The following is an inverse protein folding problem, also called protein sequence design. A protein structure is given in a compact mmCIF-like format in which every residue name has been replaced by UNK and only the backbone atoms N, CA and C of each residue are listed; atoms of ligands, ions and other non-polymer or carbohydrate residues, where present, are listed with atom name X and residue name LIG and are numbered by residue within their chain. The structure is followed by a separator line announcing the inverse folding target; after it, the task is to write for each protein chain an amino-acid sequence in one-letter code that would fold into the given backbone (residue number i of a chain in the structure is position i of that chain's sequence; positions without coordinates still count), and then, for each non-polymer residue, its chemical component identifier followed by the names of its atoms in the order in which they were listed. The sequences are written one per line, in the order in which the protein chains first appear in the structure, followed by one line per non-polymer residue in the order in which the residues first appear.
data_IF_023735179654
#
_entry.id   IF_023735179654
#
_cell.length_a   1.000
_cell.length_b   1.000
_cell.length_c   1.000
_cell.angle_alpha   90.00
_cell.angle_beta   90.00
_cell.angle_gamma   90.00
#
_symmetry.space_group_name_H-M   'P 1'
#
loop_
_entity.id
_entity.type
_entity.pdbx_description
1 polymer ?
#
# COMPACT_ATOMS: atom_id res chain seq x y z
N UNK A 1 -13.08 16.30 -18.87
CA UNK A 1 -12.21 15.25 -18.34
C UNK A 1 -11.12 15.60 -20.08
N UNK A 2 -9.88 15.28 -20.33
CA UNK A 2 -9.26 15.42 -21.44
C UNK A 2 -8.44 13.83 -21.50
N UNK A 3 -9.53 13.45 -22.78
CA UNK A 3 -8.83 12.07 -22.85
C UNK A 3 -7.21 11.63 -23.10
N UNK A 4 -6.25 12.68 -23.02
CA UNK A 4 -4.89 12.23 -23.06
C UNK A 4 -4.55 11.67 -21.73
N UNK A 5 -4.51 10.63 -21.62
CA UNK A 5 -3.46 10.01 -20.72
C UNK A 5 -1.82 9.99 -21.22
N UNK A 6 -0.71 10.71 -20.36
CA UNK A 6 0.48 11.17 -20.58
C UNK A 6 0.76 9.22 -20.34
N UNK A 7 2.51 9.29 -21.16
CA UNK A 7 3.31 8.15 -20.17
C UNK A 7 3.31 8.38 -19.23
N UNK A 8 3.75 9.58 -18.34
CA UNK A 8 4.19 9.33 -17.21
C UNK A 8 2.64 9.27 -16.12
N UNK A 9 1.74 9.42 -16.13
CA UNK A 9 0.52 9.28 -15.82
C UNK A 9 0.73 7.93 -15.40
N UNK A 10 0.57 6.88 -17.01
CA UNK A 10 0.76 5.69 -16.80
C UNK A 10 1.95 4.60 -15.74
N UNK A 11 2.85 5.52 -15.91
CA UNK A 11 4.10 5.10 -15.46
C UNK A 11 3.86 5.22 -13.51
N UNK A 12 3.38 6.26 -13.70
CA UNK A 12 2.82 6.53 -12.01
C UNK A 12 2.00 5.26 -11.26
N UNK A 13 0.83 5.02 -12.33
CA UNK A 13 0.01 3.98 -11.77
C UNK A 13 0.48 2.81 -11.72
N UNK A 14 1.59 2.01 -12.78
CA UNK A 14 1.97 1.19 -12.53
C UNK A 14 3.22 1.08 -11.51
N UNK A 15 3.98 2.24 -10.62
CA UNK A 15 4.31 1.82 -9.57
C UNK A 15 3.42 1.55 -8.15
N UNK A 16 2.46 2.13 -8.50
CA UNK A 16 1.24 1.76 -7.22
C UNK A 16 1.04 0.44 -7.32
N UNK A 17 0.62 -0.51 -8.64
CA UNK A 17 0.27 -1.64 -8.70
C UNK A 17 1.48 -2.62 -8.60
N UNK A 18 2.66 -2.11 -9.18
CA UNK A 18 4.00 -2.49 -9.09
C UNK A 18 5.46 -2.14 -8.22
N UNK A 19 5.11 -2.18 -7.13
CA UNK A 19 6.04 -1.07 -5.82
C UNK A 19 6.85 -1.58 -5.59
N UNK A 20 8.22 -0.94 -5.77
CA UNK A 20 9.55 -1.23 -5.46
C UNK A 20 9.57 -1.20 -3.59
N UNK A 21 10.59 -2.26 -3.30
CA UNK A 21 9.95 -2.64 -1.92
C UNK A 21 11.34 -2.52 -0.79
N UNK A 22 11.46 -2.03 0.69
CA UNK A 22 12.58 -1.89 0.87
C UNK A 22 12.94 -2.87 2.15
N UNK A 23 13.52 -3.26 2.45
CA UNK A 23 13.82 -4.55 3.69
C UNK A 23 14.71 -3.99 4.60
N UNK A 24 13.99 -4.01 6.25
CA UNK A 24 14.69 -3.48 6.90
C UNK A 24 14.44 -4.61 8.43
N UNK A 25 15.30 -5.14 9.04
CA UNK A 25 15.57 -6.10 10.19
C UNK A 25 14.55 -7.27 9.68
N UNK A 26 14.46 -8.01 8.46
CA UNK A 26 13.40 -8.85 8.33
C UNK A 26 12.37 -8.56 7.72
N UNK A 27 11.99 -7.10 8.21
CA UNK A 27 10.49 -6.22 7.64
C UNK A 27 10.44 -6.03 6.16
N UNK A 28 9.39 -5.77 5.50
CA UNK A 28 9.12 -5.71 4.14
C UNK A 28 8.31 -4.27 4.13
N UNK A 29 8.67 -3.14 3.50
CA UNK A 29 8.07 -1.89 3.52
C UNK A 29 7.89 -1.55 1.79
N UNK A 30 6.95 -0.64 1.61
CA UNK A 30 6.56 -0.17 0.08
C UNK A 30 7.91 0.79 -0.06
N UNK A 31 8.94 1.02 -0.99
CA UNK A 31 9.78 1.83 -0.86
C UNK A 31 9.89 3.09 -0.89
N UNK A 32 8.53 3.62 -1.20
CA UNK A 32 7.98 4.97 -1.17
C UNK A 32 7.65 5.56 -0.03
N UNK A 33 7.47 4.59 1.23
CA UNK A 33 6.51 4.63 2.81
C UNK A 33 7.27 4.60 3.57
N UNK A 34 8.86 4.06 3.16
CA UNK A 34 10.19 3.16 4.22
C UNK A 34 10.92 4.53 4.60
N UNK A 35 10.67 5.13 6.44
CA UNK A 35 11.59 6.21 6.82
C UNK A 35 11.95 5.23 7.98
N UNK A 36 13.27 5.57 8.24
CA UNK A 36 13.54 4.91 9.40
C UNK A 36 13.52 4.91 10.72
N UNK A 37 13.44 6.71 11.02
CA UNK A 37 13.11 6.85 12.02
C UNK A 37 11.36 6.55 12.81
N UNK A 38 10.42 6.51 11.69
CA UNK A 38 9.57 6.21 11.87
C UNK A 38 9.32 4.49 11.79
N UNK A 39 10.40 3.58 11.52
CA UNK A 39 10.18 2.32 11.20
C UNK A 39 10.61 2.00 13.05
N UNK A 40 11.76 2.72 13.56
CA UNK A 40 11.91 2.65 14.76
C UNK A 40 10.94 2.73 16.14
N UNK A 41 10.28 3.89 15.73
CA UNK A 41 8.92 4.54 16.67
C UNK A 41 7.91 3.52 16.52
N UNK A 42 7.66 2.76 15.51
CA UNK A 42 6.89 1.85 15.50
C UNK A 42 6.54 0.97 16.14
N UNK A 43 8.43 0.07 15.66
CA UNK A 43 9.08 -1.31 16.49
C UNK A 43 8.82 -0.88 17.86
N UNK A 44 9.42 0.23 18.25
CA UNK A 44 9.40 0.20 20.01
C UNK A 44 8.24 0.16 20.45
N UNK A 45 6.82 0.79 19.95
CA UNK A 45 5.61 1.15 20.11
C UNK A 45 4.95 -0.36 20.05
N UNK A 46 5.33 -1.47 19.34
CA UNK A 46 4.58 -2.50 19.18
C UNK A 46 5.39 -3.88 19.27
N UNK A 47 6.12 -3.36 20.64
CA UNK A 47 7.02 -4.04 21.25
C UNK A 47 7.92 -5.31 20.54
N UNK A 48 8.35 -4.94 19.23
CA UNK A 48 8.71 -5.82 18.55
C UNK A 48 8.27 -6.53 16.93
N UNK A 49 6.85 -6.20 17.27
CA UNK A 49 5.91 -7.06 16.62
C UNK A 49 6.24 -6.39 14.63
N UNK A 50 6.98 -7.35 14.35
CA UNK A 50 7.49 -6.70 12.60
C UNK A 50 5.88 -6.79 11.69
N UNK A 51 5.06 -7.88 11.99
CA UNK A 51 3.49 -8.14 11.03
C UNK A 51 3.16 -6.82 11.47
N UNK A 52 2.79 -6.32 12.43
CA UNK A 52 2.05 -5.22 12.92
C UNK A 52 2.71 -3.78 12.69
N UNK A 53 3.86 -3.74 12.86
CA UNK A 53 4.95 -2.62 11.89
C UNK A 53 5.10 -2.29 10.17
N UNK A 54 4.67 -3.41 9.53
CA UNK A 54 4.58 -3.33 8.37
C UNK A 54 3.33 -3.26 7.93
N UNK A 55 2.28 -4.10 9.13
CA UNK A 55 0.64 -3.58 8.56
C UNK A 55 0.37 -2.01 8.78
N UNK A 56 0.75 -1.04 9.99
CA UNK A 56 0.57 0.10 9.60
C UNK A 56 1.70 0.97 8.78
N UNK A 57 3.03 0.69 8.58
CA UNK A 57 3.60 1.58 7.67
C UNK A 57 3.26 1.45 5.80
N UNK A 58 2.71 0.57 6.19
CA UNK A 58 2.13 0.24 4.40
C UNK A 58 1.32 0.50 4.13
N UNK A 59 -0.05 1.23 5.04
CA UNK A 59 -1.02 1.25 5.18
C UNK A 59 -1.24 2.52 4.49
N UNK A 60 -2.12 1.97 3.25
CA UNK A 60 -2.42 3.44 2.33
C UNK A 60 -3.61 3.70 2.05
N UNK A 61 -3.81 4.93 2.16
CA UNK A 61 -5.39 5.98 1.68
C UNK A 61 -5.43 6.13 0.32
N UNK A 62 -6.60 5.49 0.23
CA UNK A 62 -6.81 5.67 -1.09
C UNK A 62 -6.70 6.95 -1.66
N UNK A 63 -7.56 7.99 -0.96
CA UNK A 63 -7.94 9.47 -1.44
C UNK A 63 -6.39 10.33 -1.19
N UNK A 64 -5.32 10.19 -0.13
CA UNK A 64 -4.22 10.68 -0.07
C UNK A 64 -3.56 10.50 -1.58
N UNK A 65 -3.62 9.31 -2.15
CA UNK A 65 -2.57 8.75 -3.66
C UNK A 65 -3.24 9.38 -4.53
N UNK A 66 -4.61 10.02 -4.64
CA UNK A 66 -5.02 10.83 -5.63
C UNK A 66 -5.23 12.18 -5.19
N UNK A 67 -5.24 12.97 -3.92
CA UNK A 67 -5.21 14.24 -3.32
C UNK A 67 -5.10 15.41 -4.53
N UNK A 68 -4.54 14.98 -5.21
CA UNK A 68 -4.46 16.20 -6.50
C UNK A 68 -5.80 16.46 -7.47
N UNK A 69 -6.59 14.97 -7.45
CA UNK A 69 -7.72 14.73 -8.05
C UNK A 69 -8.80 16.19 -8.01
N UNK A 70 -9.09 17.43 -8.05
CA UNK A 70 -10.20 17.97 -7.77
C UNK A 70 -11.53 17.59 -8.43
N UNK A 71 -11.60 16.30 -9.19
CA UNK A 71 -13.37 16.25 -9.19
C UNK A 71 -13.82 15.37 -8.91
N UNK A 72 -15.09 15.93 -8.73
CA UNK A 72 -15.63 14.47 -7.37
C UNK A 72 -15.82 13.48 -8.39
N UNK A 73 -15.14 12.54 -7.69
CA UNK A 73 -15.41 10.58 -7.74
C UNK A 73 -16.09 9.79 -7.06
N UNK A 74 -16.96 9.19 -7.62
CA UNK A 74 -17.39 7.98 -6.85
C UNK A 74 -16.65 7.06 -6.02
N UNK A 75 -16.93 7.22 -4.46
CA UNK A 75 -16.45 6.09 -3.89
C UNK A 75 -16.09 4.69 -4.00
N UNK A 76 -17.31 4.29 -4.60
CA UNK A 76 -17.31 3.05 -5.68
C UNK A 76 -15.79 2.95 -6.21
N UNK A 77 -15.34 4.00 -6.93
CA UNK A 77 -13.94 4.02 -8.21
C UNK A 77 -12.78 3.51 -7.24
N UNK A 78 -12.80 4.48 -6.06
CA UNK A 78 -11.72 4.41 -5.22
C UNK A 78 -11.68 2.87 -4.32
N UNK A 79 -13.08 2.25 -4.67
CA UNK A 79 -12.99 0.97 -3.45
C UNK A 79 -12.39 0.13 -4.85
N UNK A 80 -12.95 -0.05 -6.04
CA UNK A 80 -12.37 -0.92 -6.83
C UNK A 80 -11.34 -0.82 -7.77
N UNK A 81 -10.61 0.43 -7.36
CA UNK A 81 -8.80 0.39 -7.29
C UNK A 81 -7.97 0.03 -6.26
N UNK A 82 -8.99 0.28 -5.13
CA UNK A 82 -8.09 -0.87 -3.59
C UNK A 82 -8.26 -2.48 -3.85
N UNK A 83 -9.10 -2.69 -4.48
CA UNK A 83 -9.10 -4.16 -4.63
C UNK A 83 -8.44 -4.51 -5.88
N UNK A 84 -7.80 -3.83 -7.18
CA UNK A 84 -7.04 -3.82 -8.22
C UNK A 84 -5.71 -3.65 -7.39
N UNK A 85 -5.15 -2.90 -6.45
CA UNK A 85 -3.94 -2.60 -5.95
C UNK A 85 -3.49 -3.76 -5.45
N UNK A 86 -4.50 -3.98 -4.29
CA UNK A 86 -4.27 -5.30 -3.48
C UNK A 86 -3.85 -6.60 -4.08
N UNK A 87 -4.71 -6.59 -5.28
CA UNK A 87 -4.80 -8.29 -6.04
C UNK A 87 -3.39 -8.10 -6.44
N UNK A 88 -2.97 -6.41 -7.16
CA UNK A 88 -1.91 -6.70 -8.14
C UNK A 88 -0.21 -6.62 -6.82
N UNK A 89 -0.85 -6.28 -5.49
CA UNK A 89 0.46 -6.30 -4.80
C UNK A 89 0.42 -7.90 -3.83
N UNK A 90 -0.50 -8.66 -3.73
CA UNK A 90 -0.07 -10.09 -3.51
C UNK A 90 0.82 -11.23 -4.82
N UNK A 91 0.26 -10.51 -6.30
CA UNK A 91 1.25 -11.05 -7.17
C UNK A 91 2.58 -10.55 -6.91
N UNK A 92 2.87 -9.36 -6.60
CA UNK A 92 4.06 -8.78 -6.61
C UNK A 92 4.85 -9.23 -5.46
N UNK A 93 4.21 -9.28 -4.34
CA UNK A 93 4.77 -9.50 -2.72
C UNK A 93 5.48 -11.37 -2.90
N UNK A 94 4.71 -12.23 -3.66
CA UNK A 94 4.65 -13.74 -3.87
C UNK A 94 5.75 -14.53 -4.97
N UNK A 95 5.89 -13.43 -5.80
CA UNK A 95 6.89 -13.20 -6.74
C UNK A 95 7.99 -12.84 -6.67
N UNK A 96 8.35 -11.86 -6.00
CA UNK A 96 9.90 -11.12 -4.87
C UNK A 96 10.10 -12.12 -3.70
N UNK A 97 9.09 -12.59 -2.91
CA UNK A 97 9.25 -13.29 -2.10
C UNK A 97 8.64 -14.19 -1.45
N UNK A 98 9.01 -15.66 -2.47
CA UNK A 98 8.65 -16.64 -2.33
C UNK A 98 8.71 -17.62 -1.39
N UNK A 99 9.59 -16.76 -0.03
CA UNK A 99 9.65 -18.02 1.20
C UNK A 99 9.06 -16.95 2.21
N UNK A 100 8.22 -16.14 1.91
CA UNK A 100 7.51 -15.26 2.53
C UNK A 100 5.92 -15.23 2.57
N UNK A 101 5.03 -15.51 3.58
CA UNK A 101 3.50 -15.31 3.72
C UNK A 101 3.10 -14.02 3.92
N UNK A 102 2.18 -13.39 2.92
CA UNK A 102 2.20 -12.47 3.41
C UNK A 102 0.23 -12.38 3.49
N UNK A 103 -0.43 -11.28 4.33
CA UNK A 103 -1.54 -10.48 3.94
C UNK A 103 -1.95 -9.68 3.20
N UNK A 104 -2.37 -9.29 2.56
CA UNK A 104 -2.94 -8.07 1.49
C UNK A 104 -4.23 -8.04 2.05
N UNK A 105 -4.76 -6.80 3.00
CA UNK A 105 -5.80 -6.28 3.31
C UNK A 105 -6.50 -4.87 2.55
N UNK A 106 -7.65 -4.56 2.32
CA UNK A 106 -8.37 -3.49 1.64
C UNK A 106 -9.72 -3.21 3.19
N UNK A 107 -9.84 -2.31 3.37
CA UNK A 107 -11.09 -1.89 4.11
C UNK A 107 -11.59 -0.79 3.70
N UNK A 108 -12.80 -1.01 3.84
CA UNK A 108 -13.49 0.24 3.44
C UNK A 108 -14.20 0.70 4.66
N UNK A 109 -13.98 0.41 5.79
CA UNK A 109 -14.73 0.78 6.83
C UNK A 109 -14.59 2.57 7.21
N UNK A 110 -13.46 3.16 6.90
CA UNK A 110 -13.59 4.29 7.67
C UNK A 110 -13.85 5.27 6.36
N UNK A 111 -15.22 5.49 6.25
CA UNK A 111 -15.92 6.52 5.80
C UNK A 111 -15.10 7.93 5.05
N UNK A 112 -14.87 8.65 6.78
CA UNK A 112 -14.19 10.09 6.09
C UNK A 112 -12.60 9.72 5.87
N UNK A 113 -11.56 8.75 5.50
CA UNK A 113 -11.00 8.51 4.85
C UNK A 113 -10.22 7.29 3.78
N UNK A 114 -11.87 7.26 3.47
CA UNK A 114 -11.58 6.50 2.13
C UNK A 114 -11.01 5.06 1.99
N UNK A 115 -11.29 4.07 1.31
CA UNK A 115 -10.66 2.90 1.24
C UNK A 115 -9.29 2.55 1.29
N UNK A 116 -8.70 2.02 2.06
CA UNK A 116 -7.37 1.71 2.10
C UNK A 116 -6.66 -0.13 1.87
N UNK A 117 -5.95 0.33 1.62
CA UNK A 117 -4.65 -0.75 1.11
C UNK A 117 -3.59 -1.35 2.19
N UNK A 118 -3.47 -2.33 2.49
CA UNK A 118 -2.20 -2.80 3.61
C UNK A 118 -1.57 -3.83 3.17
N UNK A 119 -0.59 -4.28 3.60
CA UNK A 119 0.59 -5.68 3.91
C UNK A 119 0.92 -5.45 4.72
N UNK A 120 1.38 -6.82 5.15
CA UNK A 120 2.36 -6.96 6.09
C UNK A 120 2.29 -8.76 6.03
N UNK A 121 3.56 -9.56 6.28
CA UNK A 121 3.43 -10.98 6.50
C UNK A 121 2.88 -11.42 7.61
N UNK A 122 2.51 -12.96 7.17
CA UNK A 122 1.40 -13.55 8.21
C UNK A 122 2.32 -14.83 8.35
N UNK A 123 2.04 -14.78 9.88
CA UNK A 123 2.66 -16.10 10.87
C UNK A 123 1.89 -17.12 10.12
N UNK A 124 2.27 -18.25 9.49
CA UNK A 124 1.66 -19.50 9.07
C UNK A 124 2.00 -20.62 10.27
#
# INVERSE_FOLDING_TARGET
MSAICKPEDCLLFCRLLFPDFFISQGAIFLNAKYDHEVFLVWLKKLDGDISAVEKIMNHTHMYDVFSGCTDEVDDVVFEQLADTIAFSWRLVLKAKFPGCNFSVEVSNSDQDYGPTVTFYQSIV
#
